data_IF_334738683768
#
_entry.id   IF_334738683768
#
_cell.length_a   1.000
_cell.length_b   1.000
_cell.length_c   1.000
_cell.angle_alpha   90.00
_cell.angle_beta   90.00
_cell.angle_gamma   90.00
#
_symmetry.space_group_name_H-M   'P 1'
#
loop_
_entity.id
_entity.type
_entity.pdbx_description
1 polymer ?
#
# COMPACT_ATOMS: atom_id res chain seq x y z
N UNK A 1 0.46 17.88 0.99
CA UNK A 1 1.69 17.07 -0.17
C UNK A 1 2.42 16.59 0.77
N UNK A 2 3.31 15.98 1.12
CA UNK A 2 4.31 15.22 1.52
C UNK A 2 5.69 16.52 1.60
N UNK A 3 5.99 16.81 3.17
CA UNK A 3 7.88 17.40 2.99
C UNK A 3 8.66 16.62 2.07
N UNK A 4 9.49 17.23 1.31
CA UNK A 4 10.33 16.70 0.61
C UNK A 4 11.31 15.74 1.24
N UNK A 5 11.93 15.94 2.32
CA UNK A 5 13.09 14.56 2.78
C UNK A 5 12.06 13.35 3.57
N UNK A 6 10.65 13.43 2.90
CA UNK A 6 9.82 12.31 2.57
C UNK A 6 9.08 11.84 1.41
N UNK A 7 9.93 12.42 0.74
CA UNK A 7 9.93 11.54 -0.82
C UNK A 7 11.57 10.70 -1.18
N UNK A 8 10.80 9.64 -1.68
CA UNK A 8 12.07 8.77 -2.10
C UNK A 8 12.70 9.38 -3.14
N UNK A 9 12.39 10.12 -3.83
CA UNK A 9 12.87 10.83 -4.92
C UNK A 9 12.60 12.23 -5.19
N UNK A 10 13.37 13.23 -5.82
CA UNK A 10 12.63 14.40 -6.51
C UNK A 10 13.38 14.93 -8.05
N UNK A 11 12.56 14.69 -8.72
CA UNK A 11 13.22 15.81 -9.80
C UNK A 11 12.32 16.81 -10.74
N UNK A 12 13.61 17.70 -10.49
CA UNK A 12 13.45 19.15 -11.22
C UNK A 12 13.22 19.01 -12.58
N UNK A 13 12.09 19.92 -13.08
CA UNK A 13 12.07 19.98 -14.31
C UNK A 13 11.74 21.35 -14.96
N UNK A 14 13.13 22.00 -15.43
CA UNK A 14 13.37 23.25 -16.28
C UNK A 14 12.58 23.04 -17.98
N UNK A 15 11.55 24.27 -17.97
CA UNK A 15 11.34 25.07 -19.17
C UNK A 15 12.56 25.26 -20.27
N UNK A 16 12.87 24.67 -21.18
CA UNK A 16 13.91 24.75 -22.08
C UNK A 16 14.10 26.15 -23.06
N UNK A 17 12.90 26.54 -23.45
CA UNK A 17 12.54 27.41 -24.18
C UNK A 17 10.84 28.04 -23.73
N UNK A 18 11.14 29.43 -23.75
CA UNK A 18 9.71 30.50 -23.59
C UNK A 18 8.51 29.83 -24.41
N UNK A 19 7.46 30.10 -23.60
CA UNK A 19 6.25 29.12 -24.32
C UNK A 19 5.49 30.71 -25.53
N UNK A 20 5.92 31.90 -25.33
CA UNK A 20 5.49 32.56 -26.12
C UNK A 20 6.37 33.03 -27.83
N UNK A 21 8.26 33.09 -27.33
CA UNK A 21 8.80 32.88 -28.57
C UNK A 21 9.86 32.14 -28.88
N UNK A 22 10.11 30.94 -28.35
CA UNK A 22 10.90 30.20 -28.62
C UNK A 22 12.43 29.87 -27.81
N UNK A 23 12.53 31.40 -27.29
CA UNK A 23 14.03 31.83 -26.91
C UNK A 23 14.35 30.87 -26.08
N UNK A 24 15.64 30.36 -25.66
CA UNK A 24 16.34 29.00 -24.79
C UNK A 24 16.52 30.02 -23.15
N UNK A 25 15.42 29.01 -22.41
CA UNK A 25 15.47 29.56 -20.67
C UNK A 25 16.67 28.87 -19.75
N UNK A 26 17.00 29.75 -19.34
CA UNK A 26 18.56 29.55 -18.34
C UNK A 26 18.09 29.78 -16.83
N UNK A 27 17.92 29.68 -15.60
CA UNK A 27 17.92 29.88 -14.34
C UNK A 27 17.30 28.67 -13.85
N UNK A 28 16.83 29.51 -12.00
CA UNK A 28 16.47 28.39 -11.25
C UNK A 28 15.30 29.56 -10.69
N UNK A 29 13.85 28.91 -10.34
CA UNK A 29 12.80 28.99 -9.25
C UNK A 29 13.24 28.79 -8.21
N UNK A 30 13.52 29.77 -7.11
CA UNK A 30 13.27 29.49 -5.68
C UNK A 30 11.73 28.70 -4.86
N UNK A 31 10.91 29.34 -6.08
CA UNK A 31 9.68 28.77 -5.64
C UNK A 31 8.97 27.47 -6.53
N UNK A 32 8.93 26.59 -6.61
CA UNK A 32 8.90 25.94 -7.93
C UNK A 32 7.44 25.29 -7.80
N UNK A 33 6.54 25.09 -8.67
CA UNK A 33 5.23 24.64 -8.71
C UNK A 33 5.53 23.05 -8.21
N UNK A 34 5.06 22.36 -7.11
CA UNK A 34 5.37 20.93 -6.60
C UNK A 34 3.77 20.22 -7.04
N UNK A 35 4.18 19.12 -7.32
CA UNK A 35 3.23 18.31 -7.72
C UNK A 35 4.34 17.05 -7.15
N UNK A 36 3.10 15.92 -6.61
CA UNK A 36 4.03 14.34 -6.30
C UNK A 36 2.74 13.60 -6.36
N UNK A 37 3.65 12.70 -6.86
CA UNK A 37 2.58 11.25 -7.21
C UNK A 37 3.20 10.11 -5.48
N UNK A 38 1.55 9.86 -5.30
CA UNK A 38 2.21 8.82 -4.15
C UNK A 38 1.73 7.67 -4.29
N UNK A 39 2.29 6.60 -4.61
CA UNK A 39 2.09 5.00 -4.43
C UNK A 39 2.16 4.28 -3.42
N UNK A 40 1.04 3.57 -3.52
CA UNK A 40 1.00 2.46 -2.02
C UNK A 40 1.83 1.46 -3.34
N UNK A 41 3.10 1.19 -1.99
CA UNK A 41 3.96 -0.13 -2.82
C UNK A 41 2.99 -1.23 -3.13
N UNK A 42 3.19 -2.43 -3.80
CA UNK A 42 2.64 -3.53 -3.61
C UNK A 42 2.36 -4.46 -2.80
N UNK A 43 1.20 -4.28 -1.94
CA UNK A 43 0.68 -4.90 -0.52
C UNK A 43 1.17 -6.30 -0.99
N UNK A 44 1.68 -7.48 0.06
CA UNK A 44 1.69 -8.27 0.26
C UNK A 44 0.87 -8.61 1.00
N UNK A 45 -0.44 -9.71 0.45
CA UNK A 45 -1.65 -10.20 1.42
C UNK A 45 -1.23 -10.99 2.33
N UNK A 46 -1.27 -10.71 3.88
CA UNK A 46 -1.25 -11.38 4.96
C UNK A 46 -2.51 -12.30 5.39
N UNK A 47 -2.13 -14.03 4.31
CA UNK A 47 -3.43 -14.47 4.63
C UNK A 47 -2.74 -15.65 5.85
N UNK A 48 -4.34 -15.47 6.73
CA UNK A 48 -4.34 -16.87 8.02
C UNK A 48 -5.38 -17.96 7.76
N UNK A 49 -4.95 -19.32 7.73
CA UNK A 49 -5.50 -20.05 7.19
C UNK A 49 -5.65 -20.94 8.73
N UNK A 50 -7.46 -20.69 9.35
CA UNK A 50 -7.45 -21.48 10.52
C UNK A 50 -8.34 -22.96 10.35
N UNK A 51 -7.77 -24.11 10.48
CA UNK A 51 -8.46 -25.11 10.41
C UNK A 51 -8.67 -25.87 11.52
N UNK A 52 -10.05 -26.24 11.73
CA UNK A 52 -11.00 -27.19 12.53
C UNK A 52 -10.81 -28.28 12.41
N UNK A 53 -10.04 -29.41 12.91
CA UNK A 53 -10.63 -30.54 13.09
C UNK A 53 -11.56 -31.10 13.17
N UNK A 54 -12.47 -32.64 12.86
CA UNK A 54 -13.24 -33.27 13.50
C UNK A 54 -12.62 -34.57 13.56
N UNK A 55 -13.22 -34.88 15.13
CA UNK A 55 -12.58 -36.34 15.54
C UNK A 55 -13.96 -36.67 15.29
N UNK A 56 -14.12 -38.16 15.65
CA UNK A 56 -15.07 -39.30 16.21
C UNK A 56 -14.57 -39.64 17.42
N UNK A 57 -15.70 -39.60 18.45
CA UNK A 57 -15.27 -40.45 19.45
C UNK A 57 -15.77 -41.89 19.23
N UNK A 58 -15.05 -42.55 20.86
CA UNK A 58 -14.24 -43.73 20.12
C UNK A 58 -15.81 -44.69 20.86
N UNK A 59 -16.44 -43.96 22.25
CA UNK A 59 -17.18 -44.07 22.77
C UNK A 59 -18.71 -44.59 22.04
N UNK A 60 -19.18 -43.54 21.56
CA UNK A 60 -21.03 -43.45 21.58
C UNK A 60 -20.80 -43.30 20.03
N UNK A 61 -19.69 -42.73 18.93
CA UNK A 61 -19.80 -42.68 17.61
C UNK A 61 -20.19 -40.92 17.13
N UNK A 62 -20.14 -40.21 18.45
CA UNK A 62 -20.25 -38.86 18.24
C UNK A 62 -19.07 -38.28 17.58
N UNK A 63 -19.51 -36.98 16.23
CA UNK A 63 -18.27 -36.39 15.55
C UNK A 63 -18.24 -34.89 16.23
N UNK A 64 -17.33 -34.79 16.76
CA UNK A 64 -17.25 -32.77 17.65
C UNK A 64 -15.90 -32.39 16.22
N UNK A 65 -16.06 -30.96 15.80
CA UNK A 65 -15.52 -29.78 15.13
C UNK A 65 -14.93 -29.14 16.11
N UNK A 66 -13.99 -28.92 16.39
CA UNK A 66 -13.17 -27.69 16.82
C UNK A 66 -14.20 -26.24 17.01
N UNK A 67 -13.86 -25.41 17.61
CA UNK A 67 -14.86 -24.51 17.72
C UNK A 67 -13.61 -23.27 17.23
N UNK A 68 -13.87 -22.36 16.85
CA UNK A 68 -12.93 -21.72 16.36
C UNK A 68 -12.98 -20.10 17.17
N UNK A 69 -11.29 -19.62 17.72
CA UNK A 69 -11.13 -18.99 18.66
C UNK A 69 -11.65 -17.60 18.81
N UNK A 70 -12.19 -17.28 19.88
CA UNK A 70 -13.43 -15.87 20.14
C UNK A 70 -12.58 -14.63 19.50
N UNK A 71 -11.50 -14.72 19.08
CA UNK A 71 -10.50 -13.73 18.99
C UNK A 71 -10.17 -13.70 17.12
N UNK A 72 -10.47 -14.97 16.57
CA UNK A 72 -10.85 -14.99 14.85
C UNK A 72 -12.01 -14.20 14.69
N UNK A 73 -12.02 -13.15 14.06
CA UNK A 73 -13.44 -13.07 13.82
C UNK A 73 -14.34 -14.06 12.87
N UNK A 74 -15.29 -14.35 12.72
CA UNK A 74 -16.29 -15.07 11.97
C UNK A 74 -16.40 -14.35 10.56
N UNK A 75 -15.90 -13.43 10.45
CA UNK A 75 -16.61 -12.03 9.40
C UNK A 75 -15.90 -12.56 7.99
N UNK A 76 -16.19 -13.62 6.94
CA UNK A 76 -15.69 -13.47 5.58
C UNK A 76 -16.83 -12.48 4.99
#
# INVERSE_FOLDING_TARGET
MYPVEECDSVSDHYPQTCACCGEELKGFDPNPYRHQVVEIPPIQLHIEEHRRQQLTCLHCGEKTRAALPETVEEFG
#
